data_IF_644489169182
#
_entry.id   IF_644489169182
#
_cell.length_a   1.000
_cell.length_b   1.000
_cell.length_c   1.000
_cell.angle_alpha   90.00
_cell.angle_beta   90.00
_cell.angle_gamma   90.00
#
_symmetry.space_group_name_H-M   'P 1'
#
loop_
_entity.id
_entity.type
_entity.pdbx_description
1 polymer ?
#
# COMPACT_ATOMS: atom_id res chain seq x y z
N UNK A 1 -4.01 3.79 -2.65
CA UNK A 1 -2.94 3.95 -1.28
C UNK A 1 -1.92 3.33 -0.83
N UNK A 2 -0.86 3.89 -0.26
CA UNK A 2 0.52 2.55 -0.39
C UNK A 2 0.75 2.65 1.55
N UNK A 3 0.82 1.46 2.14
CA UNK A 3 1.38 1.42 3.22
C UNK A 3 2.54 1.13 3.50
N UNK A 4 2.83 1.48 4.51
CA UNK A 4 4.23 1.14 5.10
C UNK A 4 4.35 0.20 6.62
N UNK A 5 4.58 -0.81 6.80
CA UNK A 5 4.53 -1.67 7.79
C UNK A 5 5.68 -2.21 8.92
N UNK A 6 5.92 -2.59 9.87
CA UNK A 6 6.83 -2.95 10.61
C UNK A 6 7.10 -3.86 10.81
N UNK A 7 8.34 -4.85 9.91
CA UNK A 7 8.76 -6.28 9.54
C UNK A 7 9.72 -6.59 10.04
N UNK A 8 10.94 -5.60 10.39
CA UNK A 8 12.17 -5.88 10.70
C UNK A 8 12.96 -4.60 11.29
N UNK A 9 14.37 -4.54 11.69
CA UNK A 9 14.97 -3.90 12.51
C UNK A 9 15.28 -2.73 11.54
N UNK A 10 14.90 -1.73 12.00
CA UNK A 10 14.95 -0.35 11.86
C UNK A 10 16.59 0.40 11.82
N UNK A 11 16.88 0.90 10.91
CA UNK A 11 18.35 1.68 11.03
C UNK A 11 18.80 2.30 12.02
N UNK A 12 17.86 2.76 13.18
CA UNK A 12 17.99 3.63 14.01
C UNK A 12 16.83 3.67 14.81
N UNK A 13 17.17 3.60 16.19
CA UNK A 13 16.05 3.78 17.36
C UNK A 13 14.87 5.14 17.34
N UNK A 14 15.94 6.05 16.82
CA UNK A 14 14.66 7.05 15.81
C UNK A 14 12.95 6.64 15.42
N UNK A 15 13.20 5.76 14.44
CA UNK A 15 12.43 4.66 13.82
C UNK A 15 12.00 3.81 14.13
N UNK A 16 12.35 3.19 15.71
CA UNK A 16 11.65 1.75 15.76
C UNK A 16 10.14 1.95 16.23
N UNK A 17 9.52 3.19 17.01
CA UNK A 17 7.90 3.60 17.22
C UNK A 17 7.61 4.67 15.96
N UNK A 18 8.02 5.13 15.05
CA UNK A 18 7.20 5.55 13.77
C UNK A 18 6.32 4.58 13.43
N UNK A 19 5.10 5.02 13.23
CA UNK A 19 3.79 4.38 13.12
C UNK A 19 3.63 4.01 11.53
N UNK A 20 2.45 3.76 10.66
CA UNK A 20 2.53 3.66 9.36
C UNK A 20 2.50 4.96 8.77
N UNK A 21 3.48 4.60 8.00
CA UNK A 21 3.35 5.66 6.83
C UNK A 21 2.01 5.41 5.35
N UNK A 22 1.62 6.47 5.27
CA UNK A 22 0.48 5.85 4.36
C UNK A 22 0.90 7.35 2.97
N UNK A 23 1.02 6.54 1.71
CA UNK A 23 1.36 7.70 0.74
C UNK A 23 -0.12 7.67 -0.04
N UNK A 24 -0.37 9.06 -0.23
CA UNK A 24 -1.58 9.05 -0.79
C UNK A 24 -1.43 10.19 -1.99
N UNK A 25 -1.80 10.54 -3.30
CA UNK A 25 -1.96 11.06 -4.19
C UNK A 25 -2.34 10.11 -5.63
N UNK A 26 -2.51 10.86 -6.71
CA UNK A 26 -3.13 10.45 -7.96
C UNK A 26 -2.25 9.28 -8.62
N UNK A 27 -3.16 8.49 -9.62
CA UNK A 27 -2.23 7.30 -10.03
C UNK A 27 -1.15 7.89 -11.12
N UNK A 28 -0.08 7.36 -10.64
CA UNK A 28 1.25 7.72 -11.89
C UNK A 28 1.73 9.30 -11.34
N UNK A 29 1.67 9.24 -9.41
CA UNK A 29 2.56 10.71 -8.53
C UNK A 29 3.91 9.34 -8.32
N UNK A 30 4.46 8.37 -8.31
CA UNK A 30 5.40 7.66 -8.35
C UNK A 30 5.21 7.28 -7.31
N UNK A 31 3.93 6.92 -6.13
CA UNK A 31 3.91 6.35 -4.76
C UNK A 31 4.42 5.12 -4.59
N UNK A 32 4.64 4.32 -5.55
CA UNK A 32 4.99 2.68 -5.23
C UNK A 32 6.52 2.95 -5.40
N UNK A 33 6.95 3.52 -6.43
CA UNK A 33 8.38 3.83 -6.53
C UNK A 33 9.34 4.55 -5.14
N UNK A 34 8.64 5.66 -4.46
CA UNK A 34 9.08 6.45 -3.35
C UNK A 34 8.94 5.28 -2.23
N UNK A 35 7.99 4.66 -2.05
CA UNK A 35 7.04 3.84 -1.17
C UNK A 35 8.38 2.56 -0.79
N UNK A 36 8.46 1.69 -2.21
CA UNK A 36 9.34 1.23 -1.68
C UNK A 36 10.46 1.26 -1.33
N UNK A 37 11.30 2.60 -2.05
CA UNK A 37 12.72 3.33 -1.48
C UNK A 37 12.28 3.45 0.02
N UNK A 38 11.73 3.60 0.51
CA UNK A 38 11.33 4.72 1.89
C UNK A 38 11.05 3.43 2.64
N UNK A 39 10.60 2.30 2.35
CA UNK A 39 10.61 0.72 3.15
C UNK A 39 11.51 -0.07 3.32
N UNK A 40 12.72 0.00 2.33
CA UNK A 40 13.95 -0.35 2.22
C UNK A 40 14.62 0.28 3.41
N UNK A 41 14.89 1.73 2.99
CA UNK A 41 15.80 3.03 3.71
C UNK A 41 15.56 2.43 5.25
N UNK A 42 14.12 2.05 6.06
CA UNK A 42 13.83 2.46 7.12
C UNK A 42 13.33 0.11 7.13
N UNK A 43 14.31 -0.75 6.97
CA UNK A 43 13.99 -1.77 7.03
C UNK A 43 12.80 -2.31 7.68
N UNK A 44 11.61 -1.78 6.38
CA UNK A 44 10.21 -2.17 6.91
C UNK A 44 9.59 -2.82 5.45
N UNK A 45 8.31 -3.06 5.77
CA UNK A 45 7.46 -3.78 4.67
C UNK A 45 6.48 -2.86 4.04
N UNK A 46 6.91 -2.92 3.10
CA UNK A 46 5.82 -2.54 1.63
C UNK A 46 4.62 -2.81 1.28
N UNK A 47 3.62 -2.76 1.52
CA UNK A 47 1.93 -2.75 0.86
C UNK A 47 1.45 -1.72 0.14
N UNK A 48 1.19 -2.47 -1.01
CA UNK A 48 0.34 -1.89 -1.88
C UNK A 48 -1.49 -1.99 -1.87
N UNK A 49 -2.09 -1.50 -1.65
CA UNK A 49 -3.61 -1.32 -1.04
C UNK A 49 -4.16 -1.75 -2.45
N UNK A 50 -4.12 -1.42 -3.75
CA UNK A 50 -5.19 -2.11 -5.02
C UNK A 50 -4.39 -3.90 -5.32
N UNK A 51 -2.50 -4.15 -5.16
CA UNK A 51 -2.42 -5.22 -4.70
C UNK A 51 -2.80 -6.09 -3.28
N UNK A 52 -3.29 -5.42 -2.02
CA UNK A 52 -3.84 -6.23 -1.02
C UNK A 52 -5.73 -6.73 -1.42
N UNK A 53 -6.10 -5.29 -2.03
CA UNK A 53 -7.62 -6.20 -2.43
C UNK A 53 -7.79 -6.86 -3.73
N UNK A 54 -6.57 -7.25 -4.37
CA UNK A 54 -6.23 -8.44 -5.53
C UNK A 54 -6.62 -9.38 -4.19
N UNK A 55 -5.45 -9.32 -3.44
CA UNK A 55 -4.70 -11.00 -3.03
C UNK A 55 -6.06 -11.12 -2.00
N UNK A 56 -6.89 -10.52 -1.26
CA UNK A 56 -7.97 -10.68 -0.65
C UNK A 56 -9.05 -11.16 -1.21
N UNK A 57 -9.50 -11.01 -2.38
CA UNK A 57 -10.43 -10.78 -3.22
C UNK A 57 -10.35 -12.19 -3.88
N UNK A 58 -9.55 -12.24 -4.36
CA UNK A 58 -9.07 -13.10 -5.72
C UNK A 58 -9.58 -12.58 -6.76
N UNK A 59 -10.04 -11.64 -7.25
CA UNK A 59 -10.70 -10.58 -8.49
C UNK A 59 -9.53 -9.07 -8.45
N UNK A 60 -9.00 -9.40 -10.05
CA UNK A 60 -8.28 -7.99 -10.47
C UNK A 60 -8.77 -6.74 -10.14
N UNK A 61 -8.08 -5.76 -10.03
CA UNK A 61 -8.77 -3.91 -10.08
C UNK A 61 -9.68 -4.14 -10.96
N UNK A 62 -9.43 -4.80 -12.64
CA UNK A 62 -9.96 -4.35 -13.46
C UNK A 62 -11.21 -5.27 -13.67
N UNK A 63 -11.20 -6.46 -13.45
CA UNK A 63 -12.40 -7.15 -13.48
C UNK A 63 -13.32 -6.74 -12.03
N UNK A 64 -12.97 -6.17 -11.20
CA UNK A 64 -14.20 -5.83 -10.26
C UNK A 64 -14.71 -4.54 -10.67
N UNK A 65 -13.88 -3.52 -11.34
CA UNK A 65 -13.92 -2.27 -12.07
C UNK A 65 -15.31 -2.79 -13.32
N UNK A 66 -15.03 -3.71 -14.09
CA UNK A 66 -15.96 -4.41 -14.99
C UNK A 66 -17.18 -4.67 -14.80
N UNK A 67 -17.03 -5.63 -13.54
CA UNK A 67 -18.18 -5.95 -12.92
C UNK A 67 -19.07 -5.24 -11.88
N UNK A 68 -18.48 -4.68 -11.51
CA UNK A 68 -19.11 -3.83 -10.07
C UNK A 68 -19.01 -2.65 -10.11
N UNK A 69 -18.51 -1.91 -11.31
CA UNK A 69 -18.05 -0.58 -10.89
C UNK A 69 -17.54 -0.04 -9.88
N UNK A 70 -16.94 1.56 -9.87
CA UNK A 70 -16.56 1.84 -9.19
C UNK A 70 -16.56 1.95 -7.03
N UNK A 71 -17.85 1.75 -7.41
CA UNK A 71 -18.81 1.63 -5.95
C UNK A 71 -18.14 -0.08 -5.16
N UNK A 72 -18.26 -1.09 -6.32
CA UNK A 72 -18.09 -1.88 -5.60
C UNK A 72 -16.37 -2.09 -5.20
N UNK A 73 -15.54 -1.20 -5.85
CA UNK A 73 -14.23 -0.92 -5.59
C UNK A 73 -13.91 -0.71 -4.21
N UNK A 74 -14.52 0.69 -4.42
CA UNK A 74 -15.02 1.38 -2.91
C UNK A 74 -15.03 0.90 -2.06
N UNK A 75 -15.91 -0.19 -1.79
CA UNK A 75 -16.79 -0.89 -0.70
C UNK A 75 -15.58 -1.85 -0.12
N UNK A 76 -14.02 -2.31 -0.88
CA UNK A 76 -13.09 -2.90 -0.69
C UNK A 76 -11.89 -2.60 0.28
N UNK A 77 -12.35 -0.99 0.12
CA UNK A 77 -10.94 -0.16 0.98
C UNK A 77 -11.43 0.16 1.92
N UNK A 78 -12.23 -0.90 2.73
CA UNK A 78 -12.21 -1.18 4.25
C UNK A 78 -11.45 -2.25 4.94
#
# INVERSE_FOLDING_TARGET
MIAIHIGGALPSKAFETLPNIYLVGPMGAGKTTVGRHLAELLGRDFIDSDHEIERKTGATIPWIFEKEGEVGFRLRET
#
